data_IF_387399300297
#
_entry.id   IF_387399300297
#
_cell.length_a   1.000
_cell.length_b   1.000
_cell.length_c   1.000
_cell.angle_alpha   90.00
_cell.angle_beta   90.00
_cell.angle_gamma   90.00
#
_symmetry.space_group_name_H-M   'P 1'
#
loop_
_entity.id
_entity.type
_entity.pdbx_description
1 polymer ?
#
# COMPACT_ATOMS: atom_id res chain seq x y z
N UNK A 1 -10.13 -4.63 -8.41
CA UNK A 1 -9.94 -3.22 -8.16
C UNK A 1 -9.98 -2.23 -9.35
N UNK A 2 -9.31 -1.87 -10.48
CA UNK A 2 -9.17 -1.40 -11.24
C UNK A 2 -10.80 -0.71 -11.91
N UNK A 3 -11.78 -0.92 -11.10
CA UNK A 3 -12.98 -0.45 -11.75
C UNK A 3 -13.44 0.97 -11.23
N UNK A 4 -13.29 2.30 -11.90
CA UNK A 4 -13.15 3.75 -11.32
C UNK A 4 -14.87 3.91 -10.47
N UNK A 5 -14.32 4.49 -9.41
CA UNK A 5 -15.76 5.36 -8.57
C UNK A 5 -17.39 5.88 -9.40
N UNK A 6 -16.16 6.37 -10.51
CA UNK A 6 -17.43 6.83 -11.38
C UNK A 6 -18.29 5.81 -12.21
N UNK A 7 -17.79 4.74 -12.07
CA UNK A 7 -18.79 3.33 -12.19
C UNK A 7 -20.05 3.29 -11.49
N UNK A 8 -20.29 4.01 -10.05
CA UNK A 8 -21.44 4.17 -9.31
C UNK A 8 -22.66 5.33 -9.86
N UNK A 9 -21.85 5.94 -10.90
CA UNK A 9 -23.09 7.00 -11.62
C UNK A 9 -24.35 5.96 -12.38
N UNK A 10 -23.87 5.04 -12.60
CA UNK A 10 -24.61 4.04 -13.30
C UNK A 10 -25.60 3.56 -12.16
N UNK A 11 -25.44 3.30 -10.75
CA UNK A 11 -26.62 2.72 -10.36
C UNK A 11 -27.83 3.78 -9.74
N UNK A 12 -29.16 3.33 -10.30
CA UNK A 12 -30.05 3.73 -9.79
C UNK A 12 -30.45 4.45 -8.58
N UNK A 13 -29.75 4.16 -7.85
CA UNK A 13 -29.79 4.69 -6.33
C UNK A 13 -28.47 5.57 -5.65
N UNK A 14 -27.57 5.97 -6.90
CA UNK A 14 -26.54 6.92 -6.76
C UNK A 14 -26.94 8.20 -6.87
N UNK A 15 -28.52 8.79 -7.85
CA UNK A 15 -29.13 10.12 -7.62
C UNK A 15 -28.27 11.05 -8.87
N UNK A 16 -27.27 9.78 -9.92
CA UNK A 16 -26.73 10.60 -11.00
C UNK A 16 -27.58 10.11 -12.37
N UNK A 17 -28.70 9.69 -12.25
CA UNK A 17 -29.81 9.46 -13.58
C UNK A 17 -29.46 7.79 -14.20
N UNK A 18 -28.53 7.19 -13.63
CA UNK A 18 -28.23 5.89 -13.47
C UNK A 18 -29.32 4.81 -13.71
N UNK A 19 -29.38 3.83 -14.65
CA UNK A 19 -30.50 2.73 -14.64
C UNK A 19 -29.86 1.20 -14.38
N UNK A 20 -28.38 0.94 -14.37
CA UNK A 20 -28.03 -0.16 -13.87
C UNK A 20 -27.35 -0.67 -12.93
N UNK A 21 -28.45 -1.89 -12.31
CA UNK A 21 -28.32 -2.25 -11.11
C UNK A 21 -26.74 -2.59 -10.63
N UNK A 22 -26.19 -3.34 -11.73
CA UNK A 22 -24.97 -4.12 -11.74
C UNK A 22 -23.44 -3.05 -11.66
N UNK A 23 -24.29 -1.26 -11.83
CA UNK A 23 -23.04 -0.30 -11.59
C UNK A 23 -23.36 -0.05 -9.97
N UNK A 24 -24.51 -0.80 -8.95
CA UNK A 24 -24.09 -0.40 -7.82
C UNK A 24 -23.11 -0.73 -6.97
N UNK A 25 -22.85 -0.82 -5.69
CA UNK A 25 -21.77 -1.20 -4.71
C UNK A 25 -21.90 -3.05 -4.34
N UNK A 26 -21.20 -3.27 -5.05
CA UNK A 26 -21.32 -4.95 -5.14
C UNK A 26 -21.57 -5.85 -6.42
N UNK A 27 -22.10 -4.53 -7.06
CA UNK A 27 -22.53 -5.78 -8.67
C UNK A 27 -21.37 -5.64 -9.84
N UNK A 28 -21.42 -6.32 -10.42
CA UNK A 28 -20.43 -7.10 -11.37
C UNK A 28 -19.94 -5.65 -12.47
N UNK A 29 -20.84 -4.38 -12.27
CA UNK A 29 -19.55 -3.18 -13.09
C UNK A 29 -19.93 -2.10 -11.82
N UNK A 30 -20.03 -2.26 -10.55
CA UNK A 30 -20.03 -1.71 -9.55
C UNK A 30 -18.53 -0.99 -9.53
N UNK A 31 -18.60 0.37 -8.42
CA UNK A 31 -16.99 1.38 -8.29
C UNK A 31 -16.38 0.19 -7.37
N UNK A 32 -14.80 0.10 -7.88
CA UNK A 32 -13.50 -0.30 -6.93
C UNK A 32 -13.26 0.70 -6.69
N UNK A 33 -11.87 0.68 -6.46
CA UNK A 33 -10.79 1.39 -6.45
C UNK A 33 -9.89 2.38 -6.81
N UNK A 34 -10.27 2.22 -8.19
CA UNK A 34 -10.05 2.52 -9.71
C UNK A 34 -8.31 2.18 -9.50
N UNK A 35 -7.58 1.09 -8.81
CA UNK A 35 -6.21 0.82 -8.82
C UNK A 35 -5.50 0.38 -10.47
N UNK A 36 -4.70 1.56 -10.49
CA UNK A 36 -3.88 0.84 -11.47
C UNK A 36 -2.91 -0.30 -11.28
N UNK A 37 -2.39 -1.04 -12.34
CA UNK A 37 -1.30 -1.77 -12.05
C UNK A 37 0.31 -0.94 -11.52
N UNK A 38 0.86 -1.48 -10.76
CA UNK A 38 2.04 -1.58 -9.92
C UNK A 38 3.16 -2.19 -10.38
N UNK A 39 4.16 -1.34 -11.30
CA UNK A 39 5.47 -1.66 -10.95
C UNK A 39 6.26 -1.44 -9.66
N UNK A 40 6.98 -2.51 -9.20
CA UNK A 40 7.95 -2.91 -7.98
C UNK A 40 9.24 -2.86 -8.37
N UNK A 41 10.53 -2.65 -7.56
CA UNK A 41 11.56 -2.87 -7.85
C UNK A 41 12.30 -2.91 -6.58
N UNK A 42 13.18 -3.93 -6.30
CA UNK A 42 13.60 -4.46 -4.93
C UNK A 42 15.08 -5.01 -5.07
N UNK A 43 15.69 -4.19 -4.12
CA UNK A 43 16.94 -4.88 -4.21
C UNK A 43 17.74 -5.07 -2.60
N UNK A 44 18.25 -6.16 -2.36
CA UNK A 44 18.59 -6.79 -1.11
C UNK A 44 20.12 -7.11 -0.99
N UNK A 45 20.64 -6.79 0.17
CA UNK A 45 22.00 -7.04 0.41
C UNK A 45 22.10 -8.11 2.23
N UNK A 46 22.70 -9.19 2.15
CA UNK A 46 22.99 -10.14 3.36
C UNK A 46 24.04 -10.26 3.78
N UNK A 47 25.04 -10.08 4.68
CA UNK A 47 26.49 -9.45 4.76
C UNK A 47 26.47 -11.06 6.41
N UNK A 48 27.20 -11.82 6.12
CA UNK A 48 27.41 -12.52 7.16
C UNK A 48 28.61 -12.19 7.90
N UNK A 49 28.47 -11.63 9.16
CA UNK A 49 29.53 -10.46 9.53
C UNK A 49 30.01 -11.18 10.42
N UNK A 50 30.17 -12.41 11.00
CA UNK A 50 31.04 -13.54 11.84
C UNK A 50 29.73 -14.68 11.32
N UNK A 51 30.67 -16.00 11.86
CA UNK A 51 29.60 -17.22 12.08
C UNK A 51 28.62 -17.14 12.62
N UNK A 52 28.47 -16.33 14.09
CA UNK A 52 27.26 -15.77 14.53
C UNK A 52 26.14 -14.69 14.12
N UNK A 53 26.62 -13.83 13.21
CA UNK A 53 25.75 -12.73 13.08
C UNK A 53 25.52 -12.63 11.27
N UNK A 54 24.76 -12.59 11.17
CA UNK A 54 24.04 -12.19 9.51
C UNK A 54 23.14 -10.41 9.87
N UNK A 55 23.61 -9.74 8.76
CA UNK A 55 23.11 -8.59 8.79
C UNK A 55 22.51 -8.34 7.04
N UNK A 56 21.67 -7.83 7.19
CA UNK A 56 20.74 -7.54 6.20
C UNK A 56 20.21 -6.04 5.97
N UNK A 57 20.36 -5.65 4.91
CA UNK A 57 19.84 -4.21 4.40
C UNK A 57 18.91 -4.41 3.22
N UNK A 58 18.22 -3.40 3.14
CA UNK A 58 16.73 -3.81 1.56
C UNK A 58 16.46 -2.09 1.11
N UNK A 59 16.59 -2.18 0.08
CA UNK A 59 15.35 -0.86 -0.30
C UNK A 59 14.40 -1.58 -1.35
N UNK A 60 13.20 -1.12 -1.37
CA UNK A 60 12.23 -0.99 -2.28
C UNK A 60 11.51 -0.17 -2.84
N UNK A 61 11.74 0.28 -4.52
CA UNK A 61 10.95 1.18 -5.00
C UNK A 61 9.22 0.16 -5.59
N UNK A 62 7.93 1.15 -5.63
CA UNK A 62 6.99 0.60 -5.73
C UNK A 62 6.63 2.24 -6.55
N UNK A 63 5.67 1.70 -7.32
CA UNK A 63 4.79 2.59 -7.84
C UNK A 63 3.48 2.99 -7.15
N UNK A 64 2.72 3.99 -6.42
CA UNK A 64 1.43 4.19 -5.92
C UNK A 64 -0.07 3.86 -6.88
N UNK A 65 -0.80 2.90 -6.71
CA UNK A 65 -2.06 2.38 -7.62
C UNK A 65 -3.15 3.71 -7.81
N UNK A 66 -3.37 4.51 -6.93
CA UNK A 66 -4.37 5.76 -6.84
C UNK A 66 -3.89 7.13 -7.69
N UNK A 67 -4.49 6.67 -8.91
CA UNK A 67 -4.89 8.40 -9.72
C UNK A 67 -5.76 8.95 -9.20
N UNK A 68 -5.48 10.44 -9.54
CA UNK A 68 -6.12 11.70 -8.71
C UNK A 68 -7.75 11.86 -8.56
N UNK A 69 -8.43 11.23 -9.65
CA UNK A 69 -9.76 11.12 -9.84
C UNK A 69 -10.07 9.67 -8.26
N UNK A 70 -9.39 9.30 -7.86
CA UNK A 70 -9.89 8.09 -7.51
C UNK A 70 -9.57 7.78 -5.71
N UNK A 71 -8.96 9.88 -5.29
CA UNK A 71 -9.37 9.56 -3.85
C UNK A 71 -10.05 9.35 -3.25
N UNK A 72 -10.86 9.56 -3.33
CA UNK A 72 -12.71 9.35 -2.40
C UNK A 72 -12.64 8.04 -1.66
N UNK A 73 -12.63 6.86 -2.72
CA UNK A 73 -12.56 6.16 -1.99
C UNK A 73 -11.61 5.23 -1.32
N UNK A 74 -10.35 5.44 -1.84
CA UNK A 74 -9.56 5.08 -1.34
C UNK A 74 -8.97 6.00 0.15
N UNK A 75 -10.06 6.68 0.62
CA UNK A 75 -9.40 6.79 2.05
C UNK A 75 -10.14 5.74 3.27
N UNK A 76 -10.77 4.88 2.42
CA UNK A 76 -10.87 3.60 3.22
C UNK A 76 -9.49 2.69 2.98
N UNK A 77 -8.89 2.87 1.82
CA UNK A 77 -7.44 1.31 2.20
C UNK A 77 -6.87 2.50 1.11
N UNK A 78 -5.73 3.32 1.95
CA UNK A 78 -4.98 4.30 0.92
C UNK A 78 -3.93 3.39 1.00
N UNK A 79 -3.16 3.47 -0.47
CA UNK A 79 -1.46 2.52 -0.51
C UNK A 79 -0.93 3.39 -1.42
N UNK A 80 -0.30 4.94 -0.93
CA UNK A 80 0.46 5.97 -1.60
C UNK A 80 1.63 5.41 -0.79
N UNK A 81 2.34 4.70 0.29
CA UNK A 81 3.66 4.37 0.25
C UNK A 81 4.36 3.85 -1.10
N UNK A 82 5.15 4.43 -1.40
CA UNK A 82 6.16 3.79 -2.30
C UNK A 82 7.73 3.76 -2.41
N UNK A 83 8.44 3.93 -1.69
CA UNK A 83 9.20 3.31 -1.23
C UNK A 83 9.35 2.41 0.40
N UNK A 84 10.67 1.91 0.38
CA UNK A 84 10.38 0.87 2.04
C UNK A 84 12.41 0.61 2.00
N UNK A 85 12.58 1.17 3.08
CA UNK A 85 14.00 0.66 3.76
C UNK A 85 13.75 -0.15 4.80
N UNK A 86 14.62 -1.32 4.36
CA UNK A 86 14.76 -2.28 5.31
C UNK A 86 16.27 -2.77 6.26
N UNK A 87 16.11 -2.75 7.55
CA UNK A 87 17.47 -3.20 8.00
C UNK A 87 17.68 -4.38 9.01
N UNK A 88 18.20 -5.46 9.29
CA UNK A 88 17.64 -6.64 9.77
C UNK A 88 18.65 -7.55 10.37
N UNK A 89 18.95 -8.16 10.80
CA UNK A 89 20.05 -8.96 12.09
C UNK A 89 19.34 -9.89 12.46
N UNK A 90 20.46 -11.03 12.08
CA UNK A 90 19.95 -12.19 12.98
C UNK A 90 21.43 -12.73 13.68
N UNK A 91 21.36 -13.35 14.60
CA UNK A 91 22.53 -14.07 15.73
C UNK A 91 22.08 -15.21 16.36
N UNK A 92 22.90 -16.05 16.06
CA UNK A 92 22.88 -17.34 16.73
C UNK A 92 23.38 -17.44 17.84
N UNK A 93 23.07 -17.65 18.89
CA UNK A 93 23.34 -17.76 20.43
C UNK A 93 23.41 -19.18 20.95
N UNK A 94 23.89 -20.04 20.48
CA UNK A 94 24.05 -21.50 20.41
C UNK A 94 23.24 -22.71 20.69
N UNK A 95 23.82 -23.79 20.80
CA UNK A 95 22.14 -24.38 20.76
C UNK A 95 21.61 -24.89 20.02
N UNK A 96 21.72 -24.16 18.86
CA UNK A 96 20.69 -23.86 17.59
C UNK A 96 19.38 -23.04 17.45
N UNK A 97 19.55 -22.14 18.80
CA UNK A 97 18.82 -20.94 18.84
C UNK A 97 19.34 -19.84 17.86
N UNK A 98 18.34 -19.20 18.27
CA UNK A 98 18.30 -18.21 16.89
C UNK A 98 17.09 -16.70 17.46
N UNK A 99 18.07 -15.82 17.38
CA UNK A 99 17.15 -14.39 17.33
C UNK A 99 17.20 -13.52 15.81
N UNK A 100 16.05 -12.96 15.82
CA UNK A 100 16.49 -11.98 14.53
C UNK A 100 15.62 -10.78 14.91
N UNK A 101 16.01 -9.52 14.69
CA UNK A 101 15.48 -8.34 14.74
C UNK A 101 15.31 -7.63 13.41
N UNK A 102 14.46 -6.77 13.00
CA UNK A 102 14.10 -6.11 11.69
C UNK A 102 13.51 -4.87 12.05
N UNK A 103 14.02 -3.97 11.24
CA UNK A 103 13.20 -2.63 11.24
C UNK A 103 12.78 -2.23 9.80
N UNK A 104 11.70 -1.42 9.08
CA UNK A 104 11.53 -1.13 8.66
C UNK A 104 10.97 0.07 8.54
N UNK A 105 11.24 1.32 7.49
CA UNK A 105 10.36 2.54 7.35
C UNK A 105 10.60 2.72 6.11
N UNK A 106 9.20 3.82 5.83
CA UNK A 106 8.50 4.27 4.36
C UNK A 106 8.17 5.65 4.83
N UNK A 107 9.15 6.12 4.17
CA UNK A 107 8.56 8.00 4.46
C UNK A 107 7.40 8.14 3.76
N UNK A 108 7.38 9.67 4.25
CA UNK A 108 5.75 9.97 3.70
C UNK A 108 5.48 10.00 2.05
N UNK A 109 4.63 9.49 1.48
CA UNK A 109 4.45 9.87 0.39
C UNK A 109 2.57 10.71 0.14
N UNK A 110 2.37 11.09 -1.01
CA UNK A 110 0.84 12.01 -1.06
C UNK A 110 0.38 11.65 -2.54
N UNK A 111 -0.97 11.68 -2.24
CA UNK A 111 -1.67 11.88 -3.92
C UNK A 111 -2.59 12.72 -3.33
N UNK A 112 -3.06 13.76 -4.10
CA UNK A 112 -4.08 14.73 -3.83
C UNK A 112 -5.42 14.64 -5.47
N UNK A 113 -6.19 15.07 -5.32
CA UNK A 113 -7.30 14.90 -6.27
C UNK A 113 -8.22 15.24 -5.56
N UNK A 114 -9.24 15.82 -6.86
CA UNK A 114 -10.84 16.36 -6.66
C UNK A 114 -12.18 15.04 -6.12
N UNK A 115 -13.33 15.51 -5.52
CA UNK A 115 -13.63 14.51 -4.47
C UNK A 115 -14.80 14.38 -5.91
N UNK A 116 -14.87 13.25 -6.41
CA UNK A 116 -15.56 12.59 -7.32
C UNK A 116 -17.36 13.33 -7.01
N UNK A 117 -18.05 13.50 -5.81
CA UNK A 117 -19.07 14.05 -5.44
C UNK A 117 -19.25 15.66 -5.90
N UNK A 118 -17.71 15.87 -5.35
CA UNK A 118 -17.65 17.65 -4.99
C UNK A 118 -16.75 18.41 -5.70
N UNK A 119 -16.33 18.48 -7.05
CA UNK A 119 -15.08 18.92 -8.07
C UNK A 119 -14.45 20.42 -6.70
N UNK A 120 -15.07 20.99 -5.93
CA UNK A 120 -14.72 22.32 -4.74
C UNK A 120 -13.83 21.41 -3.88
N UNK A 121 -13.85 20.44 -3.45
CA UNK A 121 -13.75 19.74 -2.33
C UNK A 121 -12.07 19.12 -3.27
N UNK A 122 -10.93 18.95 -2.37
CA UNK A 122 -9.59 18.61 -2.30
C UNK A 122 -9.03 17.41 -1.62
N UNK A 123 -9.10 16.10 -1.49
CA UNK A 123 -8.46 15.04 -1.19
C UNK A 123 -7.36 14.90 -0.83
N UNK A 124 -6.71 15.03 0.34
CA UNK A 124 -5.12 14.34 0.14
C UNK A 124 -5.31 12.85 0.51
N UNK A 125 -4.82 11.99 0.40
CA UNK A 125 -4.04 11.01 1.27
C UNK A 125 -2.76 11.14 1.24
N UNK A 126 -2.28 11.11 2.68
CA UNK A 126 -0.95 10.71 3.29
C UNK A 126 -0.94 9.94 3.57
N UNK A 127 0.51 8.95 4.09
CA UNK A 127 0.92 7.80 4.67
C UNK A 127 2.31 7.93 5.23
N UNK A 128 2.89 7.42 6.02
CA UNK A 128 4.45 7.27 6.25
C UNK A 128 4.12 5.74 7.30
N UNK A 129 5.20 5.15 7.25
CA UNK A 129 5.31 3.77 7.46
C UNK A 129 6.05 3.36 8.65
N UNK A 130 6.33 2.77 10.02
CA UNK A 130 7.71 2.35 10.80
C UNK A 130 7.01 1.19 11.36
N UNK A 131 7.96 0.47 11.12
CA UNK A 131 7.67 -1.26 11.56
C UNK A 131 8.64 -2.00 12.10
N UNK A 132 8.83 -2.52 13.31
CA UNK A 132 9.74 -3.39 14.16
C UNK A 132 9.16 -4.52 14.18
N UNK A 133 10.17 -5.72 14.11
CA UNK A 133 9.70 -7.34 14.20
C UNK A 133 11.02 -7.90 14.87
N UNK A 134 10.64 -9.15 15.55
CA UNK A 134 11.41 -9.73 16.16
C UNK A 134 10.69 -11.23 16.17
N UNK A 135 11.91 -12.07 16.00
CA UNK A 135 11.64 -13.36 15.84
C UNK A 135 12.51 -14.11 16.47
N UNK A 136 12.79 -15.05 16.96
CA UNK A 136 12.82 -16.44 18.33
C UNK A 136 12.96 -17.60 17.36
N UNK A 137 13.80 -18.32 17.23
CA UNK A 137 14.07 -19.91 17.36
C UNK A 137 14.63 -21.01 18.46
N UNK A 138 13.96 -21.62 18.85
CA UNK A 138 14.12 -22.60 19.94
C UNK A 138 15.03 -23.56 19.14
#
# INVERSE_FOLDING_TARGET
>A
MGYPIENLFGCPTAGAGGTDLESCMGGNNGPGFGWDDVGTMKFGLSWQASPTLTLRAGYSKADQPITANQVLLNIIAPAVIEQHFTVGLTRQLGNNREFSAMLMVAPSNRVSGASTFDPTQTIELEMDQLEVEFAYRF
#
